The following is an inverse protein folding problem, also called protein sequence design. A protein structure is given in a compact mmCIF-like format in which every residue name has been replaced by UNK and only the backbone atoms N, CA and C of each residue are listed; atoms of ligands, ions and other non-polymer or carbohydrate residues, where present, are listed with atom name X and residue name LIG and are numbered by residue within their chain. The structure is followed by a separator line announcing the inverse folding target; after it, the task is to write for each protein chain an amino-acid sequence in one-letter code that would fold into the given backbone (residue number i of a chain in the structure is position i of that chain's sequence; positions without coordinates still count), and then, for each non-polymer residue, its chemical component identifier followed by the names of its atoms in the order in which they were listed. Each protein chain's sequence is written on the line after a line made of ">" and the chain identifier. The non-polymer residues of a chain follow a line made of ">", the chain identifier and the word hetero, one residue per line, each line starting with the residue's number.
data_IF_441995124238
#
_entry.id   IF_441995124238
#
_cell.length_a   1.000
_cell.length_b   1.000
_cell.length_c   1.000
_cell.angle_alpha   90.00
_cell.angle_beta   90.00
_cell.angle_gamma   90.00
#
_symmetry.space_group_name_H-M   'P 1'
#
loop_
_entity.id
_entity.type
_entity.pdbx_description
1 polymer ?
#
# COMPACT_ATOMS: atom_id res chain seq x y z
N UNK A 1 -12.13 -1.71 24.42
CA UNK A 1 -12.91 -0.82 23.44
C UNK A 1 -12.44 0.26 22.10
N UNK A 2 -13.00 0.36 21.17
CA UNK A 2 -12.46 1.42 20.46
C UNK A 2 -12.66 2.86 21.12
N UNK A 3 -11.82 3.84 20.59
CA UNK A 3 -11.66 5.07 21.07
C UNK A 3 -12.49 5.64 20.47
N UNK A 4 -13.29 6.46 21.28
CA UNK A 4 -14.34 7.61 20.85
C UNK A 4 -13.66 8.53 20.08
N UNK A 5 -14.38 9.42 19.61
CA UNK A 5 -14.34 10.42 18.69
C UNK A 5 -13.47 11.61 19.19
N UNK A 6 -13.81 12.01 20.68
CA UNK A 6 -12.56 13.23 21.50
C UNK A 6 -11.43 12.18 21.82
N UNK A 7 -11.20 11.02 21.32
CA UNK A 7 -9.83 9.98 21.91
C UNK A 7 -9.02 9.85 20.86
N UNK A 8 -9.79 10.80 19.78
CA UNK A 8 -8.65 10.74 18.48
C UNK A 8 -8.34 11.69 17.88
N UNK A 9 -6.93 11.97 17.44
CA UNK A 9 -6.78 12.74 16.72
C UNK A 9 -6.75 13.15 14.78
N UNK A 10 -6.79 13.62 14.18
CA UNK A 10 -7.07 13.65 12.62
C UNK A 10 -5.31 13.19 12.11
N UNK A 11 -5.60 11.91 11.18
CA UNK A 11 -3.98 11.12 10.18
C UNK A 11 -3.46 12.40 9.87
N UNK A 12 -2.25 12.77 9.62
CA UNK A 12 -1.30 14.11 9.47
C UNK A 12 -0.19 13.45 9.26
N UNK A 13 0.25 12.00 9.88
CA UNK A 13 1.55 11.61 9.84
C UNK A 13 1.86 10.10 8.93
N UNK A 14 2.66 9.89 7.95
CA UNK A 14 2.85 9.07 7.23
C UNK A 14 2.85 7.73 7.75
N UNK A 15 2.55 6.40 6.95
CA UNK A 15 3.06 5.13 7.11
C UNK A 15 3.87 4.80 5.64
N UNK A 16 5.14 5.01 5.39
CA UNK A 16 5.55 4.30 4.71
C UNK A 16 5.33 3.03 4.23
N UNK A 17 4.90 2.98 3.17
CA UNK A 17 4.96 1.38 2.37
C UNK A 17 6.32 1.08 1.61
N UNK A 18 6.98 2.11 1.46
CA UNK A 18 7.66 2.15 0.65
C UNK A 18 7.55 1.31 -1.14
N UNK A 19 6.26 1.52 -1.40
CA UNK A 19 6.00 1.06 -2.64
C UNK A 19 5.16 1.91 -3.12
N UNK A 20 5.94 2.60 -4.21
CA UNK A 20 6.04 4.03 -5.63
C UNK A 20 4.52 3.97 -5.76
N UNK A 21 3.97 2.69 -6.25
CA UNK A 21 2.66 3.14 -6.44
C UNK A 21 1.36 2.97 -5.22
N UNK A 22 1.74 2.72 -3.54
CA UNK A 22 0.54 3.18 -3.20
C UNK A 22 1.37 4.88 -2.30
N UNK A 23 2.12 5.15 -1.76
CA UNK A 23 3.05 6.16 -1.46
C UNK A 23 2.56 7.28 -1.93
N UNK A 24 2.50 7.16 -3.23
CA UNK A 24 2.14 8.16 -4.83
C UNK A 24 0.74 8.06 -4.73
N UNK A 25 0.02 7.03 -5.10
CA UNK A 25 -1.65 7.39 -5.43
C UNK A 25 -2.32 6.92 -4.29
N UNK A 26 -2.07 6.18 -3.39
CA UNK A 26 -3.13 5.77 -2.23
C UNK A 26 -1.93 5.80 -0.95
N UNK A 27 -2.03 7.32 -0.80
CA UNK A 27 -1.13 7.27 1.06
C UNK A 27 -2.02 6.42 2.26
N UNK A 28 -1.10 6.24 2.77
CA UNK A 28 -1.42 5.58 4.30
C UNK A 28 -0.77 5.85 5.26
N UNK A 29 -1.98 6.34 6.44
CA UNK A 29 -1.85 7.41 7.14
C UNK A 29 -1.26 6.47 8.79
N UNK A 30 -0.74 7.31 9.56
CA UNK A 30 -0.37 6.74 11.16
C UNK A 30 -1.92 6.31 11.76
N UNK A 31 -2.81 5.39 11.89
CA UNK A 31 -3.98 5.13 12.75
C UNK A 31 -4.71 5.02 11.34
N UNK A 32 -4.49 5.24 10.20
CA UNK A 32 -5.58 4.56 9.41
C UNK A 32 -5.83 3.10 8.72
N UNK A 33 -7.00 3.17 8.37
CA UNK A 33 -7.49 1.85 7.91
C UNK A 33 -7.74 1.66 6.48
N UNK A 34 -6.44 0.90 5.96
CA UNK A 34 -6.39 0.79 4.09
C UNK A 34 -6.55 -0.76 3.97
N UNK A 35 -8.00 -0.91 3.15
CA UNK A 35 -7.73 -2.43 2.73
C UNK A 35 -7.01 -2.69 1.64
N UNK A 36 -6.47 -3.82 1.60
CA UNK A 36 -5.98 -4.88 0.75
C UNK A 36 -7.02 -5.33 -0.14
N UNK A 37 -7.74 -5.54 -1.25
CA UNK A 37 -8.36 -6.88 -1.94
C UNK A 37 -8.33 -6.56 -2.58
N UNK A 38 -8.25 -7.99 -3.54
CA UNK A 38 -7.98 -8.61 -4.63
C UNK A 38 -8.38 -10.12 -4.86
N UNK A 39 -8.28 -10.81 -5.88
CA UNK A 39 -8.36 -12.25 -5.88
C UNK A 39 -7.27 -13.31 -5.98
N UNK A 40 -7.35 -14.18 -5.45
CA UNK A 40 -6.27 -15.32 -5.50
C UNK A 40 -5.31 -14.69 -5.73
N UNK A 41 -3.72 -14.92 -5.24
CA UNK A 41 -2.68 -14.87 -6.24
C UNK A 41 -2.52 -13.67 -6.23
N UNK A 42 -2.78 -12.39 -6.53
CA UNK A 42 -3.20 -11.06 -6.57
C UNK A 42 -1.78 -10.28 -6.60
N UNK A 43 -1.14 -10.83 -5.31
CA UNK A 43 0.33 -10.13 -4.54
C UNK A 43 -0.43 -9.32 -3.56
N UNK A 44 -1.58 -9.28 -2.54
CA UNK A 44 -1.99 -8.99 -1.27
C UNK A 44 -0.94 -8.86 -0.32
N UNK A 45 -0.47 -10.17 0.17
CA UNK A 45 0.37 -10.95 1.12
C UNK A 45 1.69 -9.70 0.44
N UNK A 46 1.91 -10.41 -0.54
CA UNK A 46 3.24 -9.28 -0.57
C UNK A 46 3.20 -7.62 -0.49
N UNK A 47 2.01 -6.99 -0.75
CA UNK A 47 2.37 -5.47 -0.28
C UNK A 47 2.03 -4.99 0.88
N UNK A 48 1.79 -6.39 1.78
CA UNK A 48 1.45 -6.05 3.74
C UNK A 48 2.78 -6.45 4.07
N UNK A 49 3.48 -7.71 3.34
CA UNK A 49 4.78 -7.78 4.01
C UNK A 49 6.17 -6.59 3.21
N UNK A 50 6.05 -6.44 2.27
CA UNK A 50 6.72 -5.20 2.18
C UNK A 50 6.60 -3.90 2.88
N UNK A 51 5.70 -3.91 3.44
CA UNK A 51 5.22 -2.62 3.62
C UNK A 51 6.01 -2.98 5.41
N UNK A 52 5.76 -4.15 5.93
CA UNK A 52 6.44 -4.64 7.32
C UNK A 52 7.90 -4.35 7.10
N UNK A 53 8.68 -4.72 5.93
CA UNK A 53 9.38 -4.95 6.10
C UNK A 53 10.28 -3.35 6.18
N UNK A 54 9.53 -2.43 5.23
CA UNK A 54 9.62 -0.54 5.37
C UNK A 54 9.41 -0.22 6.69
N UNK A 55 9.18 -0.36 7.36
CA UNK A 55 9.25 -0.02 9.10
C UNK A 55 10.82 -0.50 9.78
N UNK A 56 11.88 -0.54 9.27
CA UNK A 56 13.03 -0.80 9.91
C UNK A 56 13.56 0.33 9.89
N UNK A 57 13.55 1.06 11.35
CA UNK A 57 14.27 2.01 11.90
C UNK A 57 13.27 3.38 11.28
N UNK A 58 12.31 3.11 11.52
CA UNK A 58 10.82 4.19 11.55
C UNK A 58 10.13 3.98 12.56
N UNK A 59 10.40 3.76 13.44
CA UNK A 59 9.83 3.55 14.70
C UNK A 59 7.83 3.12 14.93
N UNK A 60 7.75 1.47 14.04
CA UNK A 60 6.60 1.73 14.20
C UNK A 60 6.65 -0.15 14.51
N UNK A 61 6.02 -1.10 15.36
CA UNK A 61 5.56 -1.72 15.61
C UNK A 61 5.21 -2.87 14.71
N UNK A 62 5.47 -3.64 14.61
CA UNK A 62 4.39 -4.29 13.21
C UNK A 62 3.75 -5.95 14.02
N UNK A 63 2.59 -6.33 13.81
CA UNK A 63 1.43 -7.44 14.19
C UNK A 63 1.07 -7.99 12.99
N UNK A 64 1.36 -9.08 12.53
CA UNK A 64 1.17 -9.72 11.48
C UNK A 64 0.00 -10.66 11.56
N UNK A 65 -1.00 -11.16 11.48
CA UNK A 65 -1.95 -11.73 11.81
C UNK A 65 -2.34 -12.63 10.83
N UNK A 66 -2.33 -14.24 10.68
CA UNK A 66 -2.35 -15.00 9.92
C UNK A 66 -3.75 -15.98 10.03
N UNK A 67 -5.10 -15.73 9.84
CA UNK A 67 -6.29 -16.36 9.82
C UNK A 67 -6.41 -17.15 8.73
N UNK A 68 -6.62 -18.41 9.44
CA UNK A 68 -6.85 -19.72 8.51
C UNK A 68 -5.95 -19.59 7.53
N UNK A 69 -4.96 -19.51 7.35
CA UNK A 69 -3.67 -19.21 6.33
C UNK A 69 -2.88 -21.06 6.49
N UNK A 70 -2.20 -21.40 5.66
CA UNK A 70 -1.68 -22.71 5.53
C UNK A 70 -0.15 -22.83 6.09
N UNK A 71 0.13 -23.27 7.45
CA UNK A 71 1.41 -23.26 8.10
C UNK A 71 2.36 -22.86 7.27
N UNK A 72 2.39 -23.40 6.50
CA UNK A 72 3.68 -23.64 5.46
C UNK A 72 4.13 -22.31 5.11
N UNK A 73 3.30 -21.49 4.25
CA UNK A 73 3.40 -20.49 4.09
C UNK A 73 3.33 -19.26 5.13
N UNK A 74 2.87 -19.23 6.24
CA UNK A 74 2.75 -18.75 7.36
C UNK A 74 4.36 -19.05 7.64
N UNK A 75 4.94 -20.40 7.65
CA UNK A 75 6.64 -19.83 8.00
C UNK A 75 7.33 -19.44 7.15
N UNK A 76 6.69 -19.63 5.73
CA UNK A 76 7.65 -18.78 5.05
C UNK A 76 7.74 -17.62 5.15
N UNK A 77 6.58 -16.60 5.24
CA UNK A 77 6.60 -15.11 5.86
C UNK A 77 7.70 -14.97 6.99
N UNK A 78 7.38 -15.73 7.68
CA UNK A 78 8.42 -15.71 9.22
C UNK A 78 9.73 -15.82 8.65
N UNK A 79 10.24 -16.80 7.95
CA UNK A 79 11.57 -16.70 7.48
C UNK A 79 11.75 -15.58 6.47
N UNK A 80 11.27 -14.91 5.79
CA UNK A 80 10.87 -13.37 4.72
C UNK A 80 11.19 -12.54 6.22
N UNK A 81 10.78 -12.41 6.71
CA UNK A 81 10.84 -11.26 7.98
C UNK A 81 12.01 -11.48 8.73
N UNK A 82 12.57 -12.33 8.72
CA UNK A 82 13.75 -12.76 9.65
C UNK A 82 14.83 -12.53 8.82
N UNK A 83 14.99 -13.03 7.30
CA UNK A 83 15.69 -12.48 6.23
C UNK A 83 16.24 -10.76 6.04
N UNK A 84 14.78 -10.16 5.91
CA UNK A 84 15.18 -8.87 6.44
C UNK A 84 15.16 -7.83 7.53
N UNK A 85 15.15 -8.62 8.95
CA UNK A 85 15.37 -8.28 10.05
C UNK A 85 14.47 -7.66 10.25
N UNK A 86 13.21 -7.81 9.81
CA UNK A 86 12.06 -7.37 10.38
C UNK A 86 11.27 -8.22 11.33
N UNK A 87 11.92 -9.32 11.62
CA UNK A 87 11.16 -9.97 13.39
C UNK A 87 11.80 -9.51 14.30
N UNK A 88 12.90 -8.39 14.37
CA UNK A 88 12.85 -7.30 15.82
C UNK A 88 11.62 -6.64 16.09
N UNK A 89 10.86 -6.24 15.26
CA UNK A 89 9.88 -5.27 15.39
C UNK A 89 8.82 -5.73 15.10
N UNK A 90 8.81 -7.09 14.98
CA UNK A 90 7.30 -7.87 14.46
C UNK A 90 6.79 -9.12 15.58
N UNK A 91 5.26 -9.18 15.72
CA UNK A 91 4.70 -9.71 15.90
C UNK A 91 4.11 -10.67 15.10
N UNK A 92 4.12 -12.20 15.03
CA UNK A 92 3.32 -12.86 14.00
C UNK A 92 1.94 -13.71 14.86
N UNK A 93 0.37 -13.83 15.09
CA UNK A 93 -0.50 -14.06 15.51
C UNK A 93 -0.34 -15.16 14.20
N UNK A 94 -0.60 -16.05 14.42
CA UNK A 94 -1.17 -17.56 13.46
C UNK A 94 -1.64 -18.11 14.50
N UNK A 95 -3.38 -18.34 13.60
CA UNK A 95 -4.26 -19.31 13.72
C UNK A 95 -4.51 -19.61 12.42
N UNK A 96 -3.76 -21.09 12.33
CA UNK A 96 -3.73 -21.61 10.67
C UNK A 96 -4.77 -22.28 10.45
N UNK A 97 -5.06 -23.18 9.62
CA UNK A 97 -6.00 -23.62 8.51
C UNK A 97 -6.44 -24.65 9.62
N UNK A 98 -5.37 -25.13 10.23
CA UNK A 98 -5.39 -26.45 11.37
C UNK A 98 -6.19 -26.23 12.69
N UNK A 99 -5.94 -24.72 12.55
CA UNK A 99 -6.89 -24.50 13.94
C UNK A 99 -8.12 -24.38 14.21
N UNK A 100 -8.75 -24.81 15.39
CA UNK A 100 -10.38 -24.91 15.57
C UNK A 100 -10.82 -23.32 15.03
N UNK A 101 -12.31 -23.40 14.66
CA UNK A 101 -12.94 -22.09 14.54
C UNK A 101 -12.40 -20.66 15.70
N UNK A 102 -12.88 -21.26 16.71
CA UNK A 102 -12.72 -20.33 17.79
C UNK A 102 -11.39 -19.60 17.99
N UNK A 103 -10.51 -20.23 17.53
CA UNK A 103 -8.70 -19.79 17.58
C UNK A 103 -9.21 -18.59 16.30
N UNK A 104 -9.56 -19.34 15.12
CA UNK A 104 -9.31 -18.31 13.91
C UNK A 104 -10.18 -16.68 14.31
N UNK A 105 -11.24 -17.25 14.93
CA UNK A 105 -11.73 -16.23 15.48
C UNK A 105 -11.63 -14.98 15.97
N UNK A 106 -10.75 -15.52 17.12
CA UNK A 106 -10.12 -14.82 18.62
C UNK A 106 -8.71 -14.22 17.64
N UNK A 107 -7.84 -14.77 16.98
CA UNK A 107 -6.86 -14.44 16.32
C UNK A 107 -6.73 -12.71 15.60
N UNK A 108 -7.89 -12.10 15.52
CA UNK A 108 -7.68 -11.10 15.10
C UNK A 108 -7.82 -9.76 15.91
N UNK A 109 -8.81 -10.14 17.07
CA UNK A 109 -8.98 -9.36 18.54
C UNK A 109 -7.63 -9.84 18.98
N UNK A 110 -6.86 -10.88 19.25
CA UNK A 110 -5.16 -11.05 20.16
C UNK A 110 -4.32 -9.97 19.60
N UNK A 111 -4.13 -10.00 18.25
CA UNK A 111 -3.28 -9.16 17.49
C UNK A 111 -3.31 -7.63 17.65
N UNK A 112 -5.14 -7.52 17.57
CA UNK A 112 -5.43 -6.10 17.83
C UNK A 112 -5.33 -5.70 19.32
N UNK A 113 -5.10 -6.29 19.99
CA UNK A 113 -4.63 -6.09 21.45
C UNK A 113 -3.53 -5.82 22.27
N UNK A 114 -2.87 -6.63 20.71
CA UNK A 114 -1.03 -6.25 21.08
C UNK A 114 -1.09 -4.91 20.56
N UNK A 115 -1.48 -4.74 19.68
CA UNK A 115 -1.23 -3.28 18.66
C UNK A 115 -1.98 -2.03 19.78
N UNK A 116 -2.83 -2.29 20.37
CA UNK A 116 -3.66 -1.13 21.21
C UNK A 116 -2.65 -0.93 22.39
N UNK A 117 -2.16 -2.26 22.70
CA UNK A 117 -0.84 -1.59 23.98
C UNK A 117 0.32 -0.83 23.37
N UNK A 118 0.51 -1.16 22.19
CA UNK A 118 2.02 0.00 21.94
C UNK A 118 1.26 1.25 21.37
N UNK A 119 -0.28 1.21 20.75
CA UNK A 119 -0.92 2.46 20.99
C UNK A 119 -0.96 3.20 21.83
N UNK A 120 -1.47 2.65 23.08
CA UNK A 120 -1.78 3.44 24.38
C UNK A 120 -0.28 3.80 24.75
N UNK A 121 0.73 3.60 24.75
CA UNK A 121 1.34 4.06 25.32
C UNK A 121 2.79 4.46 24.84
N UNK A 122 1.64 5.47 23.83
CA UNK A 122 2.23 6.57 23.02
C UNK A 122 3.01 6.48 21.81
N UNK A 123 3.10 4.97 21.62
CA UNK A 123 3.80 4.23 20.20
C UNK A 123 3.21 4.00 18.86
N UNK A 124 3.72 3.88 17.65
CA UNK A 124 3.19 3.54 16.57
C UNK A 124 3.09 2.11 16.18
N UNK A 125 2.02 1.38 15.59
CA UNK A 125 2.17 -0.09 15.59
C UNK A 125 1.29 0.05 13.98
N UNK A 126 1.18 -1.11 13.20
CA UNK A 126 1.05 -1.41 12.00
C UNK A 126 0.07 -2.64 12.51
N UNK A 127 -0.81 -3.62 11.71
CA UNK A 127 -1.70 -4.10 12.16
C UNK A 127 -1.83 -4.99 11.13
N UNK A 128 -1.45 -6.32 10.45
CA UNK A 128 -2.30 -7.09 9.05
C UNK A 128 -2.91 -8.34 9.62
N UNK A 129 -4.05 -8.15 9.01
CA UNK A 129 -5.05 -9.44 8.81
C UNK A 129 -5.09 -9.81 7.99
N UNK A 130 -4.44 -11.17 7.38
CA UNK A 130 -4.41 -12.01 6.20
C UNK A 130 -5.05 -13.09 7.02
N UNK A 131 -6.37 -13.63 6.16
CA UNK A 131 -7.30 -12.34 5.71
C UNK A 131 -8.74 -12.45 6.81
N UNK A 132 -9.36 -11.42 6.49
CA UNK A 132 -10.35 -11.42 6.93
C UNK A 132 -11.65 -11.83 6.55
N UNK A 133 -11.44 -12.28 5.29
CA UNK A 133 -12.27 -13.16 4.76
C UNK A 133 -12.80 -14.79 5.26
N UNK A 134 -11.29 -15.40 5.58
CA UNK A 134 -11.33 -16.20 6.55
C UNK A 134 -11.69 -16.29 8.26
N UNK A 135 -12.05 -15.26 8.27
CA UNK A 135 -12.20 -14.57 9.74
C UNK A 135 -13.85 -14.46 9.64
N UNK A 136 -14.12 -13.76 8.43
CA UNK A 136 -15.95 -14.38 8.24
C UNK A 136 -16.20 -15.60 8.42
N UNK A 137 -15.42 -16.36 7.62
CA UNK A 137 -16.14 -17.75 7.52
C UNK A 137 -15.96 -18.36 8.41
N UNK A 138 -14.86 -18.68 9.87
CA UNK A 138 -15.12 -19.08 10.93
C UNK A 138 -16.20 -18.31 11.53
N UNK A 139 -16.32 -16.91 11.68
CA UNK A 139 -17.43 -16.96 12.29
C UNK A 139 -18.59 -17.20 11.90
N UNK A 140 -19.01 -17.63 11.01
CA UNK A 140 -20.08 -18.04 10.02
C UNK A 140 -20.25 -19.32 10.64
N UNK A 141 -19.45 -20.52 10.30
CA UNK A 141 -19.26 -21.45 11.28
C UNK A 141 -19.78 -21.68 12.32
N UNK A 142 -19.04 -20.92 13.28
CA UNK A 142 -19.39 -21.18 14.69
C UNK A 142 -20.94 -20.24 14.85
N UNK A 143 -21.91 -19.26 14.07
CA UNK A 143 -23.00 -19.25 14.50
C UNK A 143 -24.06 -20.12 14.08
N UNK A 144 -23.49 -20.93 12.76
CA UNK A 144 -24.16 -21.86 12.18
C UNK A 144 -24.48 -23.15 13.44
N UNK A 145 -23.10 -23.61 14.13
CA UNK A 145 -23.33 -24.72 15.11
C UNK A 145 -24.05 -24.73 16.57
N UNK A 146 -23.63 -22.83 16.88
CA UNK A 146 -24.67 -22.27 17.54
C UNK A 146 -26.14 -22.41 17.07
N UNK A 147 -26.39 -22.65 16.70
CA UNK A 147 -27.72 -22.37 15.48
C UNK A 147 -28.41 -20.99 15.50
N UNK A 148 -27.47 -20.41 15.62
CA UNK A 148 -27.92 -18.57 15.03
C UNK A 148 -28.62 -18.58 13.82
N UNK A 149 -29.81 -17.92 13.52
CA UNK A 149 -30.51 -17.50 12.33
C UNK A 149 -29.19 -16.90 11.18
N UNK A 150 -29.03 -17.25 9.94
CA UNK A 150 -28.13 -16.62 8.77
C UNK A 150 -29.13 -16.13 8.25
N UNK A 151 -28.44 -15.12 7.56
CA UNK A 151 -28.62 -14.16 6.49
C UNK A 151 -28.49 -14.07 5.37
N UNK A 152 -27.95 -12.99 4.35
CA UNK A 152 -27.25 -13.24 3.04
C UNK A 152 -26.14 -14.43 3.44
N UNK A 153 -25.67 -14.97 2.19
CA UNK A 153 -24.73 -16.12 1.99
C UNK A 153 -24.43 -16.54 3.46
N UNK A 154 -25.30 -17.38 4.27
CA UNK A 154 -25.28 -17.33 5.16
C UNK A 154 -24.52 -17.06 6.43
N UNK A 155 -24.07 -15.67 6.14
CA UNK A 155 -23.47 -15.51 7.25
C UNK A 155 -24.45 -14.51 8.74
N UNK A 156 -24.08 -14.57 10.39
CA UNK A 156 -25.11 -13.70 10.46
C UNK A 156 -25.02 -13.11 10.64
N UNK A 157 -26.12 -12.07 11.13
CA UNK A 157 -26.48 -10.80 10.94
C UNK A 157 -26.03 -9.48 11.59
N UNK A 158 -24.89 -9.65 12.31
CA UNK A 158 -24.13 -9.02 13.13
C UNK A 158 -22.88 -9.64 12.19
N UNK A 159 -22.56 -9.68 11.34
CA UNK A 159 -21.03 -9.99 10.51
C UNK A 159 -20.40 -8.57 10.12
N UNK A 160 -21.00 -7.54 10.29
CA UNK A 160 -20.84 -5.97 9.80
C UNK A 160 -20.42 -5.86 11.34
N UNK A 161 -20.95 -6.08 12.14
CA UNK A 161 -20.55 -5.47 13.52
C UNK A 161 -18.94 -6.12 13.73
N UNK A 162 -18.88 -7.41 13.65
CA UNK A 162 -17.78 -7.94 13.85
C UNK A 162 -16.66 -7.33 13.43
N UNK A 163 -16.26 -6.85 12.12
CA UNK A 163 -15.16 -5.99 11.57
C UNK A 163 -15.12 -4.76 11.91
N UNK A 164 -16.18 -4.21 12.24
CA UNK A 164 -16.63 -2.49 12.79
C UNK A 164 -16.13 -2.78 14.03
N UNK A 165 -16.48 -3.61 14.74
CA UNK A 165 -15.66 -3.63 16.05
C UNK A 165 -14.38 -3.58 16.05
N UNK A 166 -13.76 -4.49 15.51
CA UNK A 166 -12.17 -4.74 15.25
C UNK A 166 -11.34 -3.38 14.72
N UNK A 167 -11.71 -2.69 13.46
CA UNK A 167 -11.64 -2.08 12.71
C UNK A 167 -11.21 -0.80 13.18
N UNK A 168 -12.48 -0.63 13.34
CA UNK A 168 -12.21 0.63 14.78
C UNK A 168 -11.96 1.23 15.95
N UNK A 169 -10.82 -0.52 15.96
CA UNK A 169 -9.66 -0.23 17.48
C UNK A 169 -8.87 0.58 17.08
N UNK A 170 -8.52 0.49 15.57
CA UNK A 170 -7.22 1.32 14.44
C UNK A 170 -7.03 2.67 14.49
N UNK A 171 -6.75 3.63 15.31
CA UNK A 171 -6.85 5.14 15.34
C UNK A 171 -5.56 5.84 15.41
N UNK A 172 -5.62 6.78 15.41
CA UNK A 172 -4.61 8.13 15.71
C UNK A 172 -4.89 8.50 16.98
N UNK A 173 -4.82 7.74 18.41
CA UNK A 173 -5.09 9.13 19.27
C UNK A 173 -4.49 10.51 19.63
N UNK A 174 -5.19 11.01 20.49
CA UNK A 174 -4.90 12.74 20.50
C UNK A 174 -3.70 12.75 21.08
N UNK A 175 -3.04 13.72 21.37
CA UNK A 175 -1.97 14.21 22.30
C UNK A 175 -2.05 13.82 23.53
N UNK A 176 -3.41 14.28 24.35
CA UNK A 176 -3.60 13.99 25.72
C UNK A 176 -3.30 12.64 26.23
N UNK A 177 -3.46 11.92 25.12
CA UNK A 177 -3.45 10.18 25.23
C UNK A 177 -2.54 9.70 24.30
N UNK A 178 -1.20 10.43 25.09
CA UNK A 178 -0.03 10.22 24.01
C UNK A 178 0.12 10.11 22.88
N UNK A 179 -0.36 10.29 21.89
CA UNK A 179 -0.29 10.70 20.60
C UNK A 179 -0.44 9.56 19.43
N UNK A 180 -0.03 8.38 20.22
CA UNK A 180 -0.05 6.88 19.61
C UNK A 180 -0.71 6.32 18.72
N UNK A 181 -0.35 5.45 17.77
CA UNK A 181 -1.43 5.07 16.76
C UNK A 181 -1.61 3.79 16.39
N UNK A 182 -2.04 3.10 16.05
CA UNK A 182 -2.67 1.72 15.61
C UNK A 182 -2.80 2.20 13.70
N UNK A 183 -2.13 2.07 12.66
CA UNK A 183 -2.90 1.54 11.31
C UNK A 183 -2.85 0.19 10.85
N UNK A 184 -4.31 0.10 10.33
CA UNK A 184 -4.55 -1.33 10.21
C UNK A 184 -4.82 -1.65 8.36
N UNK A 185 -4.24 -2.65 8.25
CA UNK A 185 -4.03 -3.37 7.00
C UNK A 185 -5.17 -4.69 6.55
N UNK A 186 -6.22 -4.92 6.87
CA UNK A 186 -7.08 -5.66 6.32
C UNK A 186 -6.99 -6.09 4.89
N UNK A 187 -7.19 -7.80 4.78
CA UNK A 187 -6.75 -8.42 3.35
C UNK A 187 -8.01 -8.59 3.39
N UNK A 188 -8.46 -8.76 2.22
CA UNK A 188 -10.07 -9.48 1.88
C UNK A 188 -9.67 -10.09 0.33
N UNK A 189 -9.96 -11.72 0.37
CA UNK A 189 -9.97 -12.45 -0.73
C UNK A 189 -11.34 -11.93 -1.37
N UNK A 190 -11.69 -11.62 -2.69
CA UNK A 190 -12.52 -11.80 -3.77
C UNK A 190 -12.58 -13.14 -4.10
N UNK A 191 -13.75 -13.47 -5.16
CA UNK A 191 -14.00 -14.32 -6.00
C UNK A 191 -14.44 -14.05 -7.25
N UNK A 192 -13.49 -14.13 -7.78
CA UNK A 192 -13.23 -13.31 -9.41
C UNK A 192 -13.29 -12.56 -9.01
N UNK A 193 -12.92 -11.37 -9.09
CA UNK A 193 -12.91 -9.89 -9.01
C UNK A 193 -14.58 -9.46 -8.08
N UNK A 194 -15.11 -10.14 -7.98
CA UNK A 194 -16.48 -9.44 -7.14
C UNK A 194 -16.39 -9.47 -6.03
N UNK A 195 -16.52 -7.83 -5.85
CA UNK A 195 -16.62 -6.89 -5.26
C UNK A 195 -18.02 -6.50 -4.34
N UNK A 196 -18.90 -7.42 -4.87
CA UNK A 196 -20.21 -7.05 -4.71
C UNK A 196 -20.88 -7.72 -3.62
N UNK A 197 -19.62 -9.10 -3.36
CA UNK A 197 -19.99 -9.93 -2.15
C UNK A 197 -20.22 -9.79 -1.37
N UNK A 198 -20.90 -9.76 -0.47
CA UNK A 198 -21.31 -9.42 0.89
C UNK A 198 -20.25 -8.96 1.80
N UNK A 199 -18.97 -9.87 2.02
CA UNK A 199 -18.21 -9.49 2.78
C UNK A 199 -17.09 -8.48 2.25
N UNK A 200 -16.48 -8.20 0.92
CA UNK A 200 -15.89 -6.86 0.57
C UNK A 200 -16.65 -6.12 0.75
N UNK A 201 -17.86 -5.78 0.32
CA UNK A 201 -19.18 -4.66 0.33
C UNK A 201 -18.79 -3.86 1.85
N UNK A 202 -18.94 -5.01 2.98
CA UNK A 202 -19.12 -4.72 4.42
C UNK A 202 -17.78 -3.89 4.59
N UNK A 203 -16.82 -4.41 4.19
CA UNK A 203 -14.99 -4.03 4.91
C UNK A 203 -15.03 -2.83 4.36
N UNK A 204 -15.32 -2.62 2.72
CA UNK A 204 -14.41 -1.66 2.04
C UNK A 204 -15.57 -0.16 2.79
N UNK A 205 -16.97 -0.68 3.33
CA UNK A 205 -17.41 0.75 4.32
C UNK A 205 -17.03 1.03 5.20
N UNK A 206 -16.36 0.35 5.86
CA UNK A 206 -15.67 0.63 7.18
C UNK A 206 -14.20 0.94 7.24
N UNK A 207 -13.72 0.73 6.49
CA UNK A 207 -12.32 0.87 5.93
C UNK A 207 -12.14 2.44 5.46
N UNK A 208 -10.92 3.09 5.88
CA UNK A 208 -10.61 4.51 5.45
C UNK A 208 -10.24 4.44 4.17
N UNK A 209 -9.46 3.27 3.43
CA UNK A 209 -9.65 3.42 1.83
C UNK A 209 -9.63 2.36 1.48
N UNK A 210 -9.41 1.69 -0.12
CA UNK A 210 -8.89 0.59 -0.58
C UNK A 210 -7.52 0.39 -1.64
N UNK A 211 -6.50 -0.71 -1.52
CA UNK A 211 -6.02 -0.91 -2.64
C UNK A 211 -6.40 -1.90 -3.16
N UNK A 212 -6.94 -1.84 -4.42
CA UNK A 212 -7.43 -3.12 -5.33
C UNK A 212 -6.24 -3.79 -6.12
N UNK A 213 -6.49 -5.20 -5.94
CA UNK A 213 -5.15 -5.65 -6.61
C UNK A 213 -6.09 -6.48 -7.92
N UNK A 214 -5.59 -6.19 -9.20
CA UNK A 214 -6.57 -6.75 -10.05
C UNK A 214 -5.61 -8.07 -10.67
N UNK A 215 -5.82 -9.03 -11.19
CA UNK A 215 -5.61 -10.21 -12.20
C UNK A 215 -4.58 -10.18 -13.24
N UNK A 216 -5.83 -9.36 -14.12
CA UNK A 216 -5.42 -8.65 -15.18
C UNK A 216 -4.51 -8.08 -15.16
N UNK A 217 -3.87 -6.96 -14.11
CA UNK A 217 -2.70 -6.00 -14.07
C UNK A 217 -1.38 -7.04 -14.00
N UNK A 218 -1.97 -8.17 -13.11
CA UNK A 218 -0.99 -9.26 -12.96
C UNK A 218 -0.12 -9.85 -13.50
N UNK A 219 -0.91 -10.35 -14.40
CA UNK A 219 -0.63 -11.43 -15.46
C UNK A 219 0.25 -10.51 -16.93
N UNK A 220 -0.43 -9.38 -16.62
CA UNK A 220 0.21 -8.20 -18.02
C UNK A 220 1.54 -7.65 -17.43
N UNK A 221 2.14 -8.21 -16.16
CA UNK A 221 3.60 -7.79 -15.65
C UNK A 221 3.25 -6.62 -14.54
N UNK A 222 2.64 -5.72 -14.02
CA UNK A 222 2.20 -5.19 -13.84
C UNK A 222 2.22 -5.08 -12.03
N UNK A 223 3.39 -4.71 -11.34
CA UNK A 223 3.58 -5.16 -10.21
C UNK A 223 4.00 -4.48 -9.47
N UNK A 224 3.84 -3.74 -8.21
CA UNK A 224 2.26 -4.49 -7.53
C UNK A 224 1.12 -3.88 -8.89
N UNK A 225 -0.23 -5.25 -8.71
CA UNK A 225 -1.13 -4.87 -9.30
C UNK A 225 -2.24 -3.67 -9.26
N UNK A 226 -1.72 -2.85 -8.70
CA UNK A 226 -2.63 -1.92 -7.96
C UNK A 226 -3.68 -1.09 -9.50
N UNK A 227 -4.88 -1.13 -9.30
CA UNK A 227 -6.20 -0.69 -10.15
C UNK A 227 -5.96 0.54 -9.20
N UNK A 228 -5.85 1.76 -10.17
CA UNK A 228 -5.66 3.43 -9.78
C UNK A 228 -7.10 3.68 -9.71
N UNK A 229 -7.72 3.02 -10.56
CA UNK A 229 -9.26 3.91 -10.75
C UNK A 229 -10.33 3.44 -9.41
N UNK A 230 -10.21 2.25 -8.96
CA UNK A 230 -10.75 1.66 -7.91
C UNK A 230 -10.00 1.45 -6.53
N UNK A 231 -9.13 1.57 -6.25
CA UNK A 231 -8.08 2.38 -5.34
C UNK A 231 -8.62 3.53 -4.51
N UNK A 232 -8.26 3.67 -3.61
CA UNK A 232 -8.96 5.05 -3.06
C UNK A 232 -8.43 5.27 -1.52
N UNK A 233 -7.78 6.37 -1.20
CA UNK A 233 -7.47 6.47 0.03
C UNK A 233 -8.15 8.11 0.74
N UNK A 234 -9.02 7.72 1.14
CA UNK A 234 -10.40 9.13 1.36
C UNK A 234 -9.21 9.67 3.09
N UNK A 235 -7.84 9.70 3.16
CA UNK A 235 -7.22 10.47 3.95
C UNK A 235 -6.42 11.44 3.24
N UNK A 236 -6.59 10.81 1.88
CA UNK A 236 -5.92 11.53 1.24
C UNK A 236 -4.46 12.02 1.35
N UNK A 237 -3.70 13.51 0.77
CA UNK A 237 -2.61 14.05 0.78
C UNK A 237 -2.27 14.60 1.76
N UNK A 238 -3.31 14.17 3.08
CA UNK A 238 -2.54 14.53 4.59
C UNK A 238 -1.93 13.18 5.16
N UNK A 239 -2.07 12.29 4.41
CA UNK A 239 -1.06 11.24 4.74
C UNK A 239 0.58 10.90 4.02
N UNK A 240 1.06 12.17 3.38
CA UNK A 240 1.68 11.93 2.29
C UNK A 240 2.99 13.41 3.05
N UNK A 241 3.98 12.83 2.47
CA UNK A 241 5.10 14.09 3.26
C UNK A 241 4.91 15.06 2.31
N UNK A 242 5.14 16.63 2.57
CA UNK A 242 4.68 17.82 1.92
C UNK A 242 5.39 17.34 0.15
N UNK A 243 6.62 16.58 -0.10
CA UNK A 243 7.07 16.73 -1.34
C UNK A 243 7.07 15.45 -1.82
N UNK A 244 6.32 14.58 -1.73
CA UNK A 244 5.26 13.86 -2.37
C UNK A 244 3.96 14.07 -2.61
N UNK A 245 3.38 14.69 -2.07
CA UNK A 245 1.76 15.74 -2.47
C UNK A 245 2.30 16.62 -3.26
N UNK A 246 3.28 17.23 -3.55
CA UNK A 246 3.60 18.01 -4.22
C UNK A 246 3.63 17.76 -5.93
N UNK A 247 4.03 16.40 -5.87
CA UNK A 247 4.23 15.71 -7.02
C UNK A 247 3.29 14.56 -7.82
N UNK A 248 2.84 14.06 -6.63
CA UNK A 248 1.31 12.77 -6.55
C UNK A 248 0.76 13.11 -6.81
N UNK A 249 0.01 14.76 -7.03
CA UNK A 249 -1.30 15.41 -7.43
C UNK A 249 -1.47 15.03 -8.74
N UNK A 250 -0.38 14.96 -9.94
CA UNK A 250 -0.39 15.15 -11.28
C UNK A 250 -0.56 13.83 -11.63
N UNK A 251 0.13 12.76 -11.24
CA UNK A 251 0.39 11.53 -11.34
C UNK A 251 -0.65 10.60 -11.59
N UNK A 252 -1.74 11.00 -10.05
CA UNK A 252 -2.83 10.18 -10.04
C UNK A 252 -4.20 10.39 -11.20
N UNK A 253 -3.86 11.51 -11.77
CA UNK A 253 -4.75 12.12 -12.86
C UNK A 253 -4.23 12.01 -14.08
N UNK A 254 -3.17 11.75 -14.57
CA UNK A 254 -2.52 11.37 -15.37
C UNK A 254 -2.67 9.67 -15.88
N UNK A 255 -2.50 8.89 -14.67
CA UNK A 255 -2.94 7.54 -14.85
C UNK A 255 -4.18 7.14 -15.19
N UNK A 256 -5.07 7.98 -14.52
CA UNK A 256 -6.62 7.77 -14.44
C UNK A 256 -7.07 8.09 -16.32
N UNK A 257 -6.52 9.25 -16.28
CA UNK A 257 -6.97 9.39 -18.07
C UNK A 257 -5.63 8.47 -19.01
N UNK A 258 -4.83 8.39 -18.08
CA UNK A 258 -4.36 7.16 -19.55
C UNK A 258 -5.25 5.84 -19.45
N UNK A 259 -5.74 5.31 -18.15
CA UNK A 259 -6.31 3.86 -18.14
C UNK A 259 -8.01 4.14 -19.28
N UNK A 260 -8.64 5.38 -19.22
CA UNK A 260 -9.39 5.33 -19.85
C UNK A 260 -9.34 5.83 -21.27
N UNK A 261 -8.46 6.40 -22.28
CA UNK A 261 -7.63 6.51 -22.70
C UNK A 261 -7.44 4.85 -23.61
N UNK A 262 -6.38 4.13 -22.84
CA UNK A 262 -5.93 2.79 -22.48
C UNK A 262 -7.26 2.01 -23.65
N UNK A 263 -8.27 1.64 -22.82
CA UNK A 263 -9.57 1.33 -23.13
C UNK A 263 -9.83 1.65 -24.41
N UNK A 264 -10.39 3.13 -24.87
CA UNK A 264 -11.13 3.71 -25.64
C UNK A 264 -10.36 3.17 -27.14
N UNK A 265 -8.55 3.72 -26.90
CA UNK A 265 -8.04 2.81 -28.06
C UNK A 265 -7.60 1.72 -28.70
N UNK A 266 -8.11 0.73 -27.75
CA UNK A 266 -8.44 -0.25 -28.11
C UNK A 266 -9.81 -0.86 -29.77
N UNK A 267 -10.58 0.39 -29.57
CA UNK A 267 -11.87 0.59 -30.32
C UNK A 267 -11.58 1.48 -31.40
N UNK A 268 -10.68 2.53 -31.25
CA UNK A 268 -10.36 3.33 -32.84
C UNK A 268 -9.03 3.14 -33.17
N UNK A 269 -9.12 3.07 -34.93
CA UNK A 269 -7.89 3.01 -35.99
C UNK A 269 -6.77 4.35 -35.86
N UNK A 270 -7.41 5.37 -35.89
CA UNK A 270 -6.93 6.31 -36.04
C UNK A 270 -6.34 7.31 -34.88
N UNK A 271 -6.01 7.69 -33.69
CA UNK A 271 -5.33 8.54 -32.59
C UNK A 271 -4.82 9.75 -32.72
N UNK A 272 -5.58 10.41 -32.53
CA UNK A 272 -4.83 12.14 -32.86
C UNK A 272 -3.42 11.92 -32.27
N UNK A 273 -2.70 13.00 -32.68
CA UNK A 273 -1.38 13.35 -32.20
C UNK A 273 -1.14 13.24 -30.36
N UNK A 274 -2.21 14.00 -29.81
CA UNK A 274 -2.08 14.55 -28.03
C UNK A 274 -2.54 13.41 -27.71
N UNK A 275 -3.24 12.59 -27.78
CA UNK A 275 -3.76 11.08 -27.09
C UNK A 275 -2.91 10.04 -27.08
N UNK A 276 -2.21 9.64 -28.72
CA UNK A 276 -0.77 8.97 -28.71
C UNK A 276 0.33 9.84 -28.11
N UNK A 277 0.18 10.87 -27.74
CA UNK A 277 1.09 11.80 -26.80
C UNK A 277 1.43 11.01 -25.17
N UNK A 278 -0.34 11.10 -24.86
CA UNK A 278 -0.80 11.01 -23.95
C UNK A 278 -0.81 9.12 -23.14
N UNK A 279 -0.75 8.51 -24.21
CA UNK A 279 -0.55 6.81 -24.28
C UNK A 279 0.41 6.78 -23.84
N UNK A 280 1.47 7.42 -24.65
CA UNK A 280 2.83 7.00 -24.24
C UNK A 280 3.31 7.30 -23.00
N UNK A 281 3.11 8.62 -22.66
CA UNK A 281 3.31 9.06 -21.36
C UNK A 281 2.80 8.48 -19.99
N UNK A 282 1.44 7.74 -20.97
CA UNK A 282 1.16 7.05 -19.40
C UNK A 282 1.45 5.57 -19.06
N UNK A 283 1.59 5.06 -20.48
CA UNK A 283 2.63 3.90 -20.39
C UNK A 283 3.75 4.04 -19.42
N UNK A 284 4.59 5.04 -19.84
CA UNK A 284 6.16 5.11 -19.16
C UNK A 284 5.76 5.72 -17.59
N UNK A 285 5.09 5.85 -17.12
CA UNK A 285 4.31 6.28 -15.77
C UNK A 285 3.91 4.58 -15.21
N UNK A 286 3.47 4.18 -15.81
CA UNK A 286 3.04 2.68 -15.58
C UNK A 286 4.10 1.75 -15.07
N UNK A 287 5.37 1.72 -15.98
CA UNK A 287 6.46 1.25 -15.90
C UNK A 287 7.42 1.51 -14.93
N UNK A 288 7.12 2.79 -14.65
CA UNK A 288 8.08 3.73 -13.74
C UNK A 288 7.46 3.19 -11.92
N UNK A 289 6.44 2.91 -11.98
CA UNK A 289 5.42 2.67 -10.87
C UNK A 289 5.93 1.03 -10.88
N UNK A 290 6.55 -0.02 -11.43
CA UNK A 290 6.38 -0.92 -11.27
C UNK A 290 7.46 -1.44 -10.20
N UNK A 291 7.93 -2.19 -9.36
CA UNK A 291 8.36 -2.32 -8.66
C UNK A 291 8.23 -3.95 -8.08
N UNK A 292 9.86 -4.30 -7.73
CA UNK A 292 9.89 -5.83 -7.43
C UNK A 292 9.63 -6.15 -6.09
N UNK A 293 8.99 -7.16 -5.59
CA UNK A 293 8.33 -7.69 -4.23
C UNK A 293 10.00 -7.87 -3.60
N UNK A 294 9.87 -7.16 -2.07
CA UNK A 294 10.82 -7.46 -1.40
C UNK A 294 11.83 -6.47 -1.57
N UNK A 295 11.39 -5.40 -2.18
CA UNK A 295 12.53 -4.06 -2.56
C UNK A 295 11.73 -2.85 -2.42
N UNK A 296 11.43 -2.33 -0.74
CA UNK A 296 10.97 -1.43 -0.74
C UNK A 296 11.90 -0.36 -0.76
N UNK A 297 11.45 1.16 -1.76
CA UNK A 297 12.30 2.25 -1.67
C UNK A 297 12.02 3.15 -0.53
N UNK A 298 13.28 3.96 -0.17
CA UNK A 298 12.94 4.97 0.88
C UNK A 298 12.57 6.01 0.39
N UNK A 299 12.15 6.51 1.00
CA UNK A 299 10.49 7.82 0.28
C UNK A 299 11.16 9.09 -0.49
N UNK A 300 12.40 8.95 -0.36
CA UNK A 300 13.20 10.30 -0.81
C UNK A 300 13.91 9.49 -2.03
N UNK A 301 14.52 8.28 -2.68
CA UNK A 301 14.03 8.23 -3.73
C UNK A 301 12.87 7.62 -4.62
N UNK A 302 11.85 7.35 -4.25
CA UNK A 302 10.32 7.44 -4.92
C UNK A 302 9.88 8.79 -5.23
N UNK A 303 10.54 9.80 -4.36
CA UNK A 303 10.05 11.80 -4.93
C UNK A 303 10.94 11.89 -5.96
N UNK A 304 12.17 11.47 -6.04
CA UNK A 304 13.09 10.84 -7.33
C UNK A 304 12.62 10.97 -8.68
N UNK A 305 12.20 9.62 -8.16
CA UNK A 305 11.92 8.92 -9.85
C UNK A 305 10.35 8.96 -10.31
N UNK A 306 9.27 9.64 -9.12
CA UNK A 306 7.93 10.47 -9.31
C UNK A 306 8.03 11.78 -10.12
N UNK A 307 9.23 12.44 -9.40
CA UNK A 307 9.60 13.64 -9.85
C UNK A 307 10.23 14.30 -11.18
N UNK A 308 10.89 13.00 -11.81
CA UNK A 308 11.79 13.08 -13.06
C UNK A 308 10.03 12.23 -13.95
N UNK A 309 9.66 11.37 -13.56
CA UNK A 309 8.67 10.95 -14.40
C UNK A 309 7.58 11.83 -14.95
N UNK A 310 6.89 12.56 -13.62
CA UNK A 310 5.71 13.53 -13.98
C UNK A 310 6.69 14.92 -14.82
N UNK A 311 7.60 15.44 -14.05
CA UNK A 311 8.34 16.37 -15.27
C UNK A 311 9.24 15.94 -16.51
N UNK A 312 8.30 14.78 -17.12
CA UNK A 312 9.03 14.31 -18.69
C UNK A 312 10.47 13.77 -18.88
N UNK A 313 11.35 13.95 -17.72
CA UNK A 313 13.10 13.42 -17.58
C UNK A 313 12.75 12.08 -18.88
N UNK A 314 11.70 11.41 -18.46
CA UNK A 314 11.84 10.17 -19.10
C UNK A 314 11.26 9.88 -20.05
N UNK A 315 10.21 10.78 -20.53
CA UNK A 315 9.16 10.88 -21.86
C UNK A 315 10.48 10.89 -23.11
N UNK A 316 12.00 11.14 -23.35
CA UNK A 316 12.28 10.55 -24.21
C UNK A 316 13.08 9.27 -24.38
N UNK A 317 13.08 8.13 -23.42
CA UNK A 317 13.20 7.14 -23.22
C UNK A 317 11.97 5.81 -23.64
N UNK A 318 12.94 4.79 -23.97
CA UNK A 318 11.44 3.66 -24.35
C UNK A 318 11.77 3.04 -23.47
N UNK A 319 10.35 2.54 -23.20
CA UNK A 319 9.69 2.21 -21.70
C UNK A 319 10.32 0.96 -21.58
N UNK A 320 11.35 0.50 -22.13
CA UNK A 320 11.79 -1.53 -21.88
C UNK A 320 13.29 -0.73 -21.08
N UNK A 321 13.85 0.81 -21.13
CA UNK A 321 14.69 1.11 -20.83
C UNK A 321 14.86 1.85 -19.01
N UNK A 322 13.19 2.25 -18.59
CA UNK A 322 12.93 2.81 -17.30
C UNK A 322 13.30 1.80 -16.33
N UNK A 323 13.58 0.79 -16.49
CA UNK A 323 14.07 -0.20 -14.94
C UNK A 323 15.85 0.25 -14.86
N UNK A 324 16.44 0.31 -15.99
CA UNK A 324 17.55 0.83 -16.08
C UNK A 324 17.85 2.02 -15.85
N UNK A 325 17.08 3.25 -16.65
CA UNK A 325 16.84 4.67 -15.55
C UNK A 325 17.13 4.67 -14.35
N UNK A 326 15.71 4.11 -13.91
CA UNK A 326 15.71 3.78 -12.53
C UNK A 326 17.02 3.65 -11.69
N UNK A 327 17.51 2.70 -11.78
CA UNK A 327 18.90 1.90 -10.93
C UNK A 327 19.79 3.23 -11.21
N UNK A 328 20.33 3.13 -12.48
CA UNK A 328 21.41 4.10 -12.53
C UNK A 328 21.01 5.80 -12.23
N UNK A 329 19.57 6.41 -12.22
CA UNK A 329 19.53 6.97 -11.60
C UNK A 329 19.46 7.47 -9.80
N UNK A 330 19.32 6.47 -9.53
CA UNK A 330 19.71 6.01 -7.88
C UNK A 330 21.00 6.01 -7.74
N UNK A 331 21.61 5.25 -8.30
CA UNK A 331 23.27 5.30 -8.07
C UNK A 331 24.00 6.38 -8.58
N UNK A 332 23.10 7.60 -9.75
CA UNK A 332 24.06 8.57 -9.65
C UNK A 332 23.61 9.50 -8.48
N UNK A 333 22.24 9.65 -7.98
CA UNK A 333 22.63 10.61 -6.91
C UNK A 333 22.45 9.95 -5.13
N UNK A 334 23.19 8.84 -5.35
CA UNK A 334 24.16 8.32 -4.12
C UNK A 334 25.12 8.55 -4.29
N UNK A 335 25.50 8.41 -5.29
CA UNK A 335 27.59 8.86 -5.43
C UNK A 335 27.20 10.29 -5.78
N UNK A 336 26.88 11.41 -6.52
CA UNK A 336 27.16 12.73 -6.27
C UNK A 336 26.61 13.51 -6.20
N UNK A 337 25.42 13.08 -5.09
CA UNK A 337 24.59 14.27 -5.00
C UNK A 337 23.80 13.90 -3.74
N UNK A 338 24.21 13.06 -3.11
CA UNK A 338 24.26 12.73 -1.52
C UNK A 338 23.77 13.30 -0.42
N UNK A 339 24.44 14.84 -0.53
CA UNK A 339 23.79 15.81 0.02
C UNK A 339 22.38 16.49 -0.23
N UNK A 340 21.65 16.55 -1.80
CA UNK A 340 20.11 16.53 -2.01
C UNK A 340 19.69 15.32 -1.62
N UNK A 341 19.83 14.49 -1.44
CA UNK A 341 19.17 12.74 -1.30
C UNK A 341 18.81 13.36 0.35
N UNK A 342 19.71 13.70 1.16
CA UNK A 342 19.92 13.66 2.42
C UNK A 342 18.94 15.35 2.77
N UNK A 343 19.21 16.26 2.42
CA UNK A 343 18.43 17.44 1.83
C UNK A 343 16.53 16.95 1.56
N UNK A 344 16.36 16.37 0.60
CA UNK A 344 14.98 16.05 0.48
C UNK A 344 14.47 14.92 1.60
N UNK A 345 15.12 14.10 1.92
CA UNK A 345 14.73 13.27 3.42
C UNK A 345 14.39 13.58 4.63
N UNK A 346 14.97 15.01 4.86
CA UNK A 346 15.22 16.09 6.06
C UNK A 346 14.45 17.21 6.45
N UNK A 347 13.78 17.72 4.86
CA UNK A 347 13.18 19.06 4.55
C UNK A 347 11.52 18.54 4.43
N UNK A 348 11.77 16.82 4.01
CA UNK A 348 10.30 16.63 3.24
C UNK A 348 9.37 17.29 2.56
N UNK A 349 10.12 18.33 2.33
CA UNK A 349 9.54 18.84 1.00
C UNK A 349 10.59 19.90 0.08
N UNK A 350 9.40 19.75 -1.22
CA UNK A 350 10.34 20.33 -2.61
C UNK A 350 10.31 21.83 -2.79
N UNK A 351 11.06 22.83 -1.79
CA UNK A 351 10.63 24.31 -1.87
C UNK A 351 11.83 24.63 -3.41
N UNK A 352 11.53 25.69 -4.16
CA UNK A 352 12.35 26.32 -5.32
C UNK A 352 13.51 26.10 -5.29
N UNK A 353 14.52 26.20 -4.27
CA UNK A 353 15.91 26.03 -4.11
C UNK A 353 16.23 24.35 -4.35
N UNK A 354 15.52 23.70 -3.99
CA UNK A 354 15.56 22.05 -3.85
C UNK A 354 15.32 21.76 -5.22
N UNK A 355 13.47 21.88 -5.76
CA UNK A 355 13.61 21.58 -7.08
C UNK A 355 14.86 22.07 -7.95
N UNK A 356 15.39 23.84 -8.18
CA UNK A 356 16.61 23.60 -9.17
C UNK A 356 17.25 22.81 -8.96
N UNK A 357 18.15 22.27 -7.57
CA UNK A 357 18.55 21.81 -7.50
C UNK A 357 18.57 20.06 -7.98
N UNK A 358 17.37 20.03 -8.03
CA UNK A 358 17.22 18.42 -8.59
C UNK A 358 17.04 18.56 -10.00
N UNK A 359 16.32 19.58 -10.84
CA UNK A 359 16.57 19.74 -12.27
C UNK A 359 17.96 20.23 -13.15
N UNK A 360 18.71 20.59 -12.01
CA UNK A 360 20.08 20.64 -12.73
C UNK A 360 20.84 19.23 -12.81
N UNK A 361 20.34 18.53 -11.71
CA UNK A 361 20.78 16.58 -11.13
C UNK A 361 20.68 16.26 -12.66
N UNK A 362 19.32 16.40 -12.38
CA UNK A 362 18.45 15.44 -13.54
C UNK A 362 19.05 16.10 -14.99
N UNK A 363 19.49 17.10 -15.41
CA UNK A 363 19.90 17.66 -16.89
C UNK A 363 21.27 17.18 -16.64
N UNK A 364 22.07 16.99 -15.84
CA UNK A 364 23.26 16.41 -16.02
C UNK A 364 23.31 14.73 -16.32
N UNK A 365 22.28 14.30 -15.51
CA UNK A 365 21.96 12.91 -15.39
C UNK A 365 21.91 12.39 -16.91
N UNK A 366 20.79 13.46 -17.71
CA UNK A 366 20.00 13.12 -19.26
C UNK A 366 21.35 13.18 -20.11
N UNK A 367 22.53 13.66 -19.73
CA UNK A 367 23.87 13.56 -20.51
C UNK A 367 24.66 12.39 -20.44
N UNK A 368 24.22 11.55 -19.12
CA UNK A 368 25.31 10.41 -18.92
C UNK A 368 24.61 8.93 -19.49
N UNK A 369 23.31 9.10 -19.21
CA UNK A 369 22.17 8.21 -19.46
C UNK A 369 21.92 8.04 -21.17
N UNK A 370 22.27 7.29 -21.89
CA UNK A 370 22.13 6.27 -22.74
C UNK A 370 20.94 5.02 -22.78
N UNK A 371 19.94 5.46 -23.34
CA UNK A 371 19.34 4.24 -23.84
C UNK A 371 19.54 2.99 -24.62
N UNK A 372 20.99 2.84 -25.37
CA UNK A 372 20.99 1.81 -26.03
C UNK A 372 22.04 1.22 -24.83
N UNK A 373 22.02 -0.13 -24.81
CA UNK A 373 22.94 -1.13 -24.40
C UNK A 373 24.34 -0.69 -24.80
N UNK A 374 25.48 -0.45 -24.42
CA UNK A 374 26.51 -0.36 -24.96
C UNK A 374 27.13 -2.14 -24.81
N UNK A 375 26.57 -2.34 -25.76
CA UNK A 375 27.17 -3.84 -26.47
C UNK A 375 28.65 -4.55 -26.08
#
# INVERSE_FOLDING_TARGET
>A
KAPGIVARKSVKEPLQTGIKAIDGMIPIGRGQRELIIGDRQTGKTAVAIDTIINQKGLDVFCIYVAIGQKQSTVAQIVEKLRQFGAMDYTVVVAATASSPAPLQFLAPYSGCTIGEYFRDNGKHALIVYDDLSKHAVAYRQLSLLLRRPPGREAYPGDVFYLHSRLLERAAKLSDELGGGSLTALPVIETQAGDVSAYIPTNVISITDGQIYLETDLFYSGIRPAINVGLSVSRVGGSAQVKAMKQIAGTLRLELAQYRELAAFAQFGSDLDPATQKQLARGGKLVEILKQGQYQPLPVEKQILIIYAATNGYVDSYPASSLKRYETELFSFFDSRHTGLVNEIRDKKALGDDVKAKVNSALDEFKKIFSAEEKK
#
